data_IF_166679635575
#
_entry.id   IF_166679635575
#
_cell.length_a   1.000
_cell.length_b   1.000
_cell.length_c   1.000
_cell.angle_alpha   90.00
_cell.angle_beta   90.00
_cell.angle_gamma   90.00
#
_symmetry.space_group_name_H-M   'P 1'
#
loop_
_entity.id
_entity.type
_entity.pdbx_description
1 polymer ?
#
# COMPACT_ATOMS: atom_id res chain seq x y z
N UNK A 1 20.67 18.38 11.27
CA UNK A 1 19.40 18.84 11.98
C UNK A 1 18.46 18.34 11.53
N UNK A 2 18.19 18.35 10.06
CA UNK A 2 17.02 18.32 9.25
C UNK A 2 16.19 17.17 9.22
N UNK A 3 16.84 16.09 8.87
CA UNK A 3 16.22 14.99 8.33
C UNK A 3 15.38 13.88 9.58
N UNK A 4 15.85 14.53 10.79
CA UNK A 4 14.70 13.87 12.20
C UNK A 4 13.83 14.19 12.29
N UNK A 5 13.33 15.70 11.52
CA UNK A 5 12.01 16.23 12.24
C UNK A 5 11.12 16.32 10.70
N UNK A 6 11.46 16.20 9.74
CA UNK A 6 11.04 15.11 8.38
C UNK A 6 10.56 13.85 8.87
N UNK A 7 11.73 12.64 9.67
CA UNK A 7 10.79 11.65 9.74
C UNK A 7 9.66 11.90 11.07
N UNK A 8 9.94 12.53 11.53
CA UNK A 8 9.10 12.68 13.22
C UNK A 8 7.68 12.87 12.44
N UNK A 9 7.15 14.38 11.66
CA UNK A 9 6.42 14.73 10.81
C UNK A 9 5.40 13.51 10.15
N UNK A 10 6.16 12.98 9.42
CA UNK A 10 5.77 12.16 8.39
C UNK A 10 5.47 10.88 9.45
N UNK A 11 5.97 10.62 10.26
CA UNK A 11 5.45 9.44 11.56
C UNK A 11 3.89 10.07 12.06
N UNK A 12 4.10 11.44 12.54
CA UNK A 12 2.51 11.61 13.04
C UNK A 12 1.49 11.52 12.07
N UNK A 13 1.75 11.62 10.68
CA UNK A 13 0.39 11.51 9.66
C UNK A 13 0.50 10.40 9.34
N UNK A 14 1.56 9.31 9.51
CA UNK A 14 1.02 8.10 9.33
C UNK A 14 0.12 7.60 10.17
N UNK A 15 0.43 7.60 11.49
CA UNK A 15 -0.19 6.90 12.66
C UNK A 15 -1.99 7.91 12.29
N UNK A 16 -2.34 9.12 12.28
CA UNK A 16 -3.45 9.40 11.90
C UNK A 16 -4.09 8.35 10.69
N UNK A 17 -3.67 7.55 9.51
CA UNK A 17 -4.04 6.95 8.62
C UNK A 17 -3.87 5.17 8.62
N UNK A 18 -2.97 5.01 9.85
CA UNK A 18 -3.08 3.56 10.23
C UNK A 18 -4.41 2.94 10.51
N UNK A 19 -5.44 2.73 9.71
CA UNK A 19 -6.58 2.05 9.95
C UNK A 19 -6.98 0.99 9.26
N UNK A 20 -7.65 0.22 9.53
CA UNK A 20 -8.00 -0.91 8.57
C UNK A 20 -8.39 -0.97 7.74
N UNK A 21 -9.80 0.35 7.96
CA UNK A 21 -10.76 0.81 6.93
C UNK A 21 -9.76 1.15 5.36
N UNK A 22 -8.41 1.76 6.22
CA UNK A 22 -8.43 2.74 5.04
C UNK A 22 -7.02 1.35 3.87
N UNK A 23 -7.01 0.30 4.39
CA UNK A 23 -5.87 -0.80 3.92
C UNK A 23 -6.44 -0.60 2.25
N UNK A 24 -5.73 -0.83 1.85
CA UNK A 24 -5.95 -1.39 0.01
C UNK A 24 -6.26 -3.11 0.33
N UNK A 25 -7.34 -3.71 -1.08
CA UNK A 25 -7.65 -4.81 -0.64
C UNK A 25 -6.75 -5.98 -1.58
N UNK A 26 -6.50 -6.93 -1.41
CA UNK A 26 -5.63 -7.82 -2.61
C UNK A 26 -6.11 -8.91 -2.65
N UNK A 27 -6.09 -9.20 -4.34
CA UNK A 27 -6.24 -10.55 -4.99
C UNK A 27 -5.19 -11.12 -4.81
N UNK A 28 -5.23 -12.54 -4.52
CA UNK A 28 -4.06 -13.15 -5.27
C UNK A 28 -4.30 -13.92 -6.34
N UNK A 29 -2.86 -13.93 -6.92
CA UNK A 29 -2.69 -14.32 -8.56
C UNK A 29 -2.51 -15.94 -8.47
N UNK A 30 -3.43 -16.83 -9.09
CA UNK A 30 -2.72 -17.91 -9.20
C UNK A 30 -2.44 -18.03 -10.60
N UNK A 31 -1.31 -19.26 -10.31
CA UNK A 31 -0.59 -19.68 -11.88
C UNK A 31 -0.18 -21.19 -11.50
N UNK A 32 0.15 -21.91 -12.61
CA UNK A 32 0.44 -23.86 -12.30
C UNK A 32 1.70 -23.51 -12.03
N UNK A 33 1.98 -24.59 -11.24
CA UNK A 33 3.26 -24.77 -10.96
C UNK A 33 3.44 -26.64 -11.66
N UNK A 34 4.85 -26.60 -12.05
CA UNK A 34 5.16 -28.01 -12.75
C UNK A 34 4.76 -28.99 -12.46
N UNK A 35 4.29 -29.01 -11.47
CA UNK A 35 3.54 -30.68 -10.00
C UNK A 35 2.58 -30.27 -10.76
N UNK A 36 1.40 -29.80 -11.65
CA UNK A 36 -0.18 -29.17 -11.59
C UNK A 36 -0.44 -29.11 -10.73
N UNK A 37 -0.24 -28.06 -9.63
CA UNK A 37 -0.80 -27.46 -8.09
C UNK A 37 -0.63 -26.04 -8.64
N UNK A 38 -1.76 -25.19 -8.24
CA UNK A 38 -2.33 -23.82 -8.20
C UNK A 38 -1.12 -23.13 -7.08
N UNK A 39 -0.29 -22.35 -7.74
CA UNK A 39 0.34 -21.66 -6.44
C UNK A 39 0.23 -20.15 -6.80
N UNK A 40 0.47 -19.32 -5.90
CA UNK A 40 0.22 -17.50 -5.91
C UNK A 40 1.48 -17.68 -6.35
N UNK A 41 1.16 -16.56 -7.52
CA UNK A 41 2.32 -15.64 -8.75
C UNK A 41 2.66 -14.80 -8.21
N UNK A 42 1.73 -13.96 -7.23
CA UNK A 42 1.85 -12.47 -7.16
C UNK A 42 0.50 -11.91 -6.51
N UNK A 43 0.38 -10.71 -6.14
CA UNK A 43 -1.40 -10.06 -5.46
C UNK A 43 -1.58 -8.94 -6.31
N UNK A 44 -2.65 -8.91 -6.55
CA UNK A 44 -3.28 -7.70 -7.65
C UNK A 44 -3.56 -6.59 -6.53
N UNK A 45 -3.40 -5.53 -6.44
CA UNK A 45 -3.94 -4.33 -5.25
C UNK A 45 -4.80 -3.49 -6.22
N UNK A 46 -6.46 -3.31 -5.12
CA UNK A 46 -7.41 -2.53 -5.64
C UNK A 46 -6.69 -1.14 -5.10
N UNK A 47 -6.61 -0.27 -6.11
CA UNK A 47 -6.42 1.05 -4.90
C UNK A 47 -7.86 1.55 -4.95
N UNK A 48 -7.70 2.93 -4.12
CA UNK A 48 -8.59 2.96 -3.14
C UNK A 48 -9.01 4.80 -4.27
N UNK A 49 -9.93 4.72 -4.49
CA UNK A 49 -10.45 5.63 -5.73
C UNK A 49 -10.31 7.34 -4.69
N UNK A 50 -10.67 7.34 -3.27
CA UNK A 50 -10.99 8.32 -2.89
C UNK A 50 -9.45 9.06 -1.93
N UNK A 51 -8.00 8.40 -1.97
CA UNK A 51 -7.18 8.47 -2.03
C UNK A 51 -6.20 9.51 -2.19
N UNK A 52 -5.98 10.76 -1.64
CA UNK A 52 -5.28 11.50 -2.14
C UNK A 52 -3.88 11.13 -2.55
N UNK A 53 -3.44 12.76 -3.52
CA UNK A 53 -2.33 12.12 -3.62
C UNK A 53 -0.76 12.52 -2.59
N UNK A 54 -1.16 13.37 -1.68
CA UNK A 54 0.08 13.25 -0.65
C UNK A 54 0.07 12.00 -0.06
N UNK A 55 -1.16 11.26 0.79
CA UNK A 55 -1.13 9.68 1.22
C UNK A 55 -0.62 8.56 0.13
N UNK A 56 -0.64 8.76 -1.20
CA UNK A 56 -0.27 8.10 -1.98
C UNK A 56 0.76 8.03 -2.14
N UNK A 57 1.83 9.30 -2.10
CA UNK A 57 3.06 9.50 -2.14
C UNK A 57 3.63 9.13 -0.53
N UNK A 58 2.93 8.96 0.46
CA UNK A 58 3.42 8.51 2.03
C UNK A 58 3.38 6.99 1.76
N UNK A 59 2.46 6.45 1.41
CA UNK A 59 2.50 5.20 0.89
C UNK A 59 3.68 4.54 0.05
N UNK A 60 3.91 5.38 -1.00
CA UNK A 60 4.95 4.73 -2.14
C UNK A 60 5.96 4.92 -1.17
N UNK A 61 6.57 5.88 -0.65
CA UNK A 61 7.70 6.06 0.58
C UNK A 61 8.22 4.89 0.93
N UNK A 62 6.93 4.84 2.77
CA UNK A 62 7.09 3.39 3.39
C UNK A 62 7.46 1.93 2.59
N UNK A 63 6.56 2.05 1.33
CA UNK A 63 7.10 0.68 0.94
C UNK A 63 8.37 0.72 0.05
N UNK A 64 8.43 1.69 -0.13
CA UNK A 64 10.05 1.49 -0.65
C UNK A 64 11.11 1.83 0.53
N UNK A 65 10.99 2.19 1.37
CA UNK A 65 11.91 1.93 2.74
C UNK A 65 11.65 0.60 3.23
N UNK A 66 10.64 -0.21 3.42
CA UNK A 66 10.27 -1.29 3.98
C UNK A 66 10.80 -2.54 2.56
N UNK A 67 10.75 -2.27 1.62
CA UNK A 67 11.67 -3.05 0.38
C UNK A 67 13.29 -3.44 0.80
N UNK A 68 13.68 -1.56 0.64
CA UNK A 68 15.00 -1.33 0.98
C UNK A 68 15.53 -1.73 2.02
N UNK A 69 14.79 -2.12 3.22
CA UNK A 69 15.12 -2.65 4.77
C UNK A 69 15.11 -4.00 4.42
N UNK A 70 14.64 -4.30 3.74
CA UNK A 70 14.08 -6.20 3.41
C UNK A 70 15.79 -7.23 3.20
N UNK A 71 16.18 -7.91 3.31
CA UNK A 71 17.59 -9.12 3.35
C UNK A 71 17.83 -9.22 1.71
N UNK A 72 18.45 -9.70 0.98
CA UNK A 72 18.18 -9.91 -0.34
C UNK A 72 17.71 -11.13 -0.40
N UNK A 73 17.41 -12.06 0.53
CA UNK A 73 16.95 -13.55 0.39
C UNK A 73 15.59 -12.98 1.04
N UNK A 74 14.59 -11.82 1.34
CA UNK A 74 13.57 -12.03 1.30
C UNK A 74 12.99 -11.26 0.18
N UNK A 75 13.89 -9.98 -0.57
CA UNK A 75 13.87 -9.66 -1.58
C UNK A 75 13.26 -10.56 -2.80
N UNK A 76 14.31 -11.59 -3.20
CA UNK A 76 14.22 -12.25 -3.48
C UNK A 76 12.84 -13.89 -3.88
N UNK A 77 12.48 -13.98 -2.11
CA UNK A 77 11.01 -14.48 -2.28
C UNK A 77 9.73 -13.54 -2.12
N UNK A 78 9.79 -12.07 -2.71
CA UNK A 78 8.78 -11.46 -2.26
C UNK A 78 8.15 -11.49 -3.78
N UNK A 79 6.53 -11.94 -3.68
CA UNK A 79 5.91 -11.99 -4.85
C UNK A 79 5.43 -10.81 -5.42
N UNK A 80 5.24 -10.84 -6.82
CA UNK A 80 5.34 -9.69 -7.34
C UNK A 80 4.04 -8.71 -6.53
N UNK A 81 3.66 -7.56 -6.62
CA UNK A 81 2.14 -6.61 -5.77
C UNK A 81 2.54 -6.04 -7.32
N UNK A 82 1.10 -5.79 -8.11
CA UNK A 82 0.74 -5.07 -8.85
C UNK A 82 -0.98 -4.32 -9.12
N UNK A 83 -1.04 -3.06 -9.63
CA UNK A 83 -2.39 -2.70 -9.49
C UNK A 83 -3.38 -3.86 -10.10
N UNK A 84 -4.52 -3.90 -9.66
CA UNK A 84 -5.92 -4.21 -10.19
C UNK A 84 -6.60 -3.13 -11.46
N UNK A 85 -6.56 -4.02 -12.08
CA UNK A 85 -7.55 -3.22 -13.06
C UNK A 85 -8.49 -2.08 -12.84
N UNK A 86 -9.44 -2.96 -11.48
CA UNK A 86 -10.32 -2.68 -10.94
C UNK A 86 -10.22 -1.86 -9.64
N UNK A 87 -10.48 -0.51 -9.39
CA UNK A 87 -10.29 0.06 -7.81
C UNK A 87 -11.72 -0.98 -7.27
N UNK A 88 -11.27 -0.99 -6.03
CA UNK A 88 -11.60 -0.86 -4.23
C UNK A 88 -13.21 -0.04 -4.28
N UNK A 89 -13.79 -0.36 -4.11
CA UNK A 89 -15.58 -0.31 -3.17
C UNK A 89 -15.48 0.38 -2.52
N UNK A 90 -14.05 0.24 -1.20
CA UNK A 90 -14.47 0.69 -0.15
C UNK A 90 -14.57 2.26 0.03
N UNK A 91 -15.33 2.57 0.78
CA UNK A 91 -15.43 4.02 1.32
C UNK A 91 -14.05 4.24 2.33
N UNK A 92 -13.76 5.98 2.23
CA UNK A 92 -13.34 6.59 3.64
C UNK A 92 -13.97 6.04 4.59
N UNK A 93 -13.05 5.70 5.56
CA UNK A 93 -12.83 5.72 7.01
C UNK A 93 -14.09 6.73 7.17
N UNK A 94 -15.20 6.78 8.76
CA UNK A 94 -15.57 7.76 9.50
C UNK A 94 -14.54 8.90 9.79
N UNK A 95 -14.25 10.27 10.36
CA UNK A 95 -13.23 11.02 10.54
C UNK A 95 -12.29 10.93 10.34
N UNK A 96 -11.71 10.35 8.73
CA UNK A 96 -10.13 9.89 8.34
C UNK A 96 -9.52 11.82 7.54
N UNK A 97 -8.34 12.06 7.81
CA UNK A 97 -7.89 13.21 7.54
C UNK A 97 -8.31 13.75 6.29
N UNK A 98 -8.53 14.76 6.53
CA UNK A 98 -8.60 15.37 5.28
C UNK A 98 -7.83 15.62 3.74
N UNK A 99 -6.67 15.55 4.47
CA UNK A 99 -5.51 15.68 3.52
C UNK A 99 -5.09 13.92 2.81
N UNK A 100 -6.06 13.59 3.30
CA UNK A 100 -5.44 11.60 2.95
C UNK A 100 -6.57 11.43 2.21
N UNK A 101 -7.55 12.38 1.95
CA UNK A 101 -8.99 12.20 1.24
C UNK A 101 -8.75 12.77 -0.31
N UNK A 102 -9.11 12.55 -1.45
CA UNK A 102 -9.32 13.27 -2.37
C UNK A 102 -10.16 14.42 -1.85
N UNK A 103 -9.75 16.18 -2.44
CA UNK A 103 -11.12 16.75 -2.19
C UNK A 103 -11.96 17.00 -3.80
N UNK A 104 -12.93 16.00 -3.58
CA UNK A 104 -14.20 15.98 -5.04
C UNK A 104 -14.46 17.88 -4.86
N UNK A 105 -13.22 17.73 -6.31
CA UNK A 105 -13.68 19.73 -6.55
C UNK A 105 -15.20 19.57 -7.66
#
# INVERSE_FOLDING_TARGET
MEKADISTRIRGKVAEVLVEEAMSSEESCVGEAESGKTKIVGYKIKRLSWVSGKLRKVKAFLDKTMREGQTQRARDRALPRTDHEVESSTLPPKDFPDWAIQSSE
#
